data_IF_755241402396
#
_entry.id   IF_755241402396
#
_cell.length_a   1.000
_cell.length_b   1.000
_cell.length_c   1.000
_cell.angle_alpha   90.00
_cell.angle_beta   90.00
_cell.angle_gamma   90.00
#
_symmetry.space_group_name_H-M   'P 1'
#
loop_
_entity.id
_entity.type
_entity.pdbx_description
1 polymer ?
#
# COMPACT_ATOMS: atom_id res chain seq x y z
N UNK A 1 -9.17 -2.77 -42.58
CA UNK A 1 -9.79 -1.33 -42.08
C UNK A 1 -8.54 -1.11 -41.02
N UNK A 2 -7.92 -0.09 -41.42
CA UNK A 2 -6.78 -0.07 -40.44
C UNK A 2 -7.58 1.58 -39.53
N UNK A 3 -7.13 0.82 -38.15
CA UNK A 3 -7.80 1.69 -36.69
C UNK A 3 -6.65 1.76 -36.04
N UNK A 4 -6.71 3.38 -35.89
CA UNK A 4 -5.45 4.11 -34.98
C UNK A 4 -5.90 4.87 -33.50
N UNK A 5 -5.19 4.15 -32.84
CA UNK A 5 -5.17 4.22 -31.40
C UNK A 5 -4.48 4.39 -30.72
N UNK A 6 -4.96 5.78 -29.41
CA UNK A 6 -3.74 6.03 -28.66
C UNK A 6 -3.74 5.56 -26.84
N UNK A 7 -2.36 4.99 -26.98
CA UNK A 7 -2.42 4.51 -25.31
C UNK A 7 -1.88 5.27 -24.54
N UNK A 8 -1.87 5.93 -23.39
CA UNK A 8 -1.36 6.39 -22.29
C UNK A 8 -1.29 5.29 -20.95
N UNK A 9 0.48 4.69 -21.20
CA UNK A 9 0.58 4.01 -20.21
C UNK A 9 1.25 4.65 -19.20
N UNK A 10 0.97 4.74 -17.94
CA UNK A 10 1.73 5.42 -16.98
C UNK A 10 2.28 4.05 -15.59
N UNK A 11 3.42 4.30 -15.11
CA UNK A 11 4.49 3.51 -14.02
C UNK A 11 4.63 4.50 -12.59
N UNK A 12 4.38 3.72 -11.58
CA UNK A 12 5.03 4.22 -10.49
C UNK A 12 5.85 3.39 -9.85
N UNK A 13 7.17 4.04 -9.44
CA UNK A 13 7.97 3.35 -8.56
C UNK A 13 9.34 4.01 -8.54
N UNK A 14 10.40 3.39 -8.08
CA UNK A 14 12.12 3.69 -7.76
C UNK A 14 12.97 2.68 -8.46
N UNK A 15 14.04 3.35 -8.81
CA UNK A 15 14.89 4.34 -8.77
C UNK A 15 13.88 5.09 -10.29
N UNK A 16 14.37 6.44 -10.24
CA UNK A 16 13.41 7.00 -11.39
C UNK A 16 14.25 6.73 -12.99
N UNK A 17 15.34 6.03 -13.29
CA UNK A 17 15.66 5.36 -14.37
C UNK A 17 15.22 3.77 -14.67
N UNK A 18 14.53 3.08 -13.80
CA UNK A 18 14.16 1.64 -13.62
C UNK A 18 12.66 1.97 -14.29
N UNK A 19 12.07 3.34 -13.81
CA UNK A 19 10.74 3.10 -14.33
C UNK A 19 10.32 3.94 -16.08
N UNK A 20 11.77 4.33 -16.22
CA UNK A 20 11.72 4.52 -18.02
C UNK A 20 12.00 3.60 -18.37
N UNK A 21 12.84 2.65 -17.87
CA UNK A 21 13.68 1.50 -18.22
C UNK A 21 12.28 0.57 -18.46
N UNK A 22 11.49 0.17 -17.46
CA UNK A 22 10.48 -0.81 -17.30
C UNK A 22 9.60 -0.23 -18.49
N UNK A 23 9.08 1.45 -18.73
CA UNK A 23 7.99 1.51 -19.67
C UNK A 23 8.61 1.41 -21.36
N UNK A 24 10.08 1.56 -21.41
CA UNK A 24 10.40 1.40 -22.59
C UNK A 24 10.41 0.19 -23.19
N UNK A 25 10.90 -0.76 -22.52
CA UNK A 25 10.68 -2.66 -22.83
C UNK A 25 8.98 -2.87 -22.52
N UNK A 26 8.17 -2.06 -21.85
CA UNK A 26 6.68 -2.67 -22.15
C UNK A 26 6.34 -2.21 -23.39
N UNK A 27 7.13 -1.23 -23.92
CA UNK A 27 6.69 -0.29 -25.51
C UNK A 27 7.27 -1.32 -26.36
N UNK A 28 8.27 -1.55 -25.98
CA UNK A 28 9.41 -2.82 -27.37
C UNK A 28 8.29 -4.33 -27.12
N UNK A 29 7.91 -4.59 -26.36
CA UNK A 29 7.10 -5.95 -26.29
C UNK A 29 5.76 -5.55 -26.75
N UNK A 30 5.08 -4.12 -26.70
CA UNK A 30 4.04 -4.39 -27.62
C UNK A 30 3.96 -3.88 -28.91
N UNK A 31 5.47 -3.44 -29.23
CA UNK A 31 6.04 -3.81 -30.95
C UNK A 31 6.40 -4.75 -31.49
N UNK A 32 6.22 -5.78 -30.70
CA UNK A 32 7.00 -7.20 -31.25
C UNK A 32 5.24 -8.12 -31.56
N UNK A 33 4.26 -7.14 -31.02
CA UNK A 33 2.79 -8.20 -31.31
C UNK A 33 2.59 -8.06 -32.82
N UNK A 34 2.49 -8.85 -33.43
CA UNK A 34 2.06 -9.24 -35.19
C UNK A 34 0.65 -8.56 -35.44
N UNK A 35 0.45 -8.06 -35.86
CA UNK A 35 -0.42 -7.31 -36.65
C UNK A 35 -1.28 -5.89 -35.88
N UNK A 36 0.14 -5.30 -35.31
CA UNK A 36 0.24 -4.34 -34.91
C UNK A 36 1.52 -3.32 -35.08
N UNK A 37 1.35 -2.22 -35.50
CA UNK A 37 2.32 -1.00 -35.86
C UNK A 37 2.22 -0.16 -34.97
N UNK A 38 3.51 0.17 -33.94
CA UNK A 38 3.53 1.28 -33.21
C UNK A 38 3.94 2.60 -34.17
N UNK A 39 2.86 3.32 -34.25
CA UNK A 39 3.22 4.61 -35.69
C UNK A 39 4.17 5.95 -34.68
N UNK A 40 4.01 5.84 -33.21
CA UNK A 40 4.37 7.10 -32.55
C UNK A 40 4.57 6.05 -31.05
N UNK A 41 5.32 6.71 -30.25
CA UNK A 41 6.12 6.82 -29.12
C UNK A 41 7.06 7.91 -28.79
N UNK A 42 6.03 8.31 -27.69
CA UNK A 42 6.63 9.74 -26.76
C UNK A 42 6.96 9.15 -25.10
N UNK A 43 7.86 9.15 -24.54
CA UNK A 43 8.35 8.59 -23.41
C UNK A 43 8.65 10.08 -22.75
N UNK A 44 7.26 10.23 -21.72
CA UNK A 44 7.98 11.18 -20.78
C UNK A 44 9.11 11.32 -19.65
N UNK A 45 9.85 12.38 -19.41
CA UNK A 45 11.20 12.12 -17.82
C UNK A 45 9.79 12.04 -16.98
N UNK A 46 10.46 11.09 -15.76
CA UNK A 46 9.89 10.88 -14.56
C UNK A 46 9.90 11.97 -13.65
N UNK A 47 8.91 12.03 -13.21
CA UNK A 47 8.70 13.19 -11.88
C UNK A 47 8.64 12.73 -10.85
N UNK A 48 9.16 13.02 -10.14
CA UNK A 48 8.90 12.94 -8.16
C UNK A 48 7.79 13.37 -7.67
N UNK A 49 7.01 12.44 -7.38
CA UNK A 49 5.76 12.79 -6.49
C UNK A 49 5.74 13.62 -5.79
N UNK A 50 4.78 14.29 -5.45
CA UNK A 50 5.12 15.79 -4.64
C UNK A 50 3.31 16.33 -3.92
N UNK A 51 3.86 16.26 -2.83
CA UNK A 51 2.24 16.62 -2.35
C UNK A 51 1.73 17.88 -3.32
N UNK A 52 0.75 17.60 -3.48
CA UNK A 52 0.25 18.81 -4.48
C UNK A 52 -1.19 19.69 -3.15
N UNK A 53 -1.43 19.23 -2.55
CA UNK A 53 -2.86 19.06 -1.23
C UNK A 53 -4.11 18.87 -2.79
N UNK A 54 -4.17 18.51 -3.34
CA UNK A 54 -5.42 18.18 -4.60
C UNK A 54 -5.55 16.11 -3.96
N UNK A 55 -6.45 15.98 -3.53
CA UNK A 55 -7.45 14.77 -3.18
C UNK A 55 -8.18 14.88 -3.28
N UNK A 56 -9.26 14.17 -3.98
CA UNK A 56 -10.48 14.13 -3.98
C UNK A 56 -11.42 12.81 -3.45
N UNK A 57 -10.35 12.20 -2.36
CA UNK A 57 -10.37 11.51 -0.88
C UNK A 57 -9.33 11.21 0.22
N UNK A 58 -10.38 10.55 1.00
CA UNK A 58 -8.98 10.70 2.15
C UNK A 58 -8.01 9.39 1.90
N UNK A 59 -8.54 8.54 1.53
CA UNK A 59 -7.34 7.52 0.90
C UNK A 59 -6.40 7.87 -0.35
N UNK A 60 -6.63 8.13 -1.05
CA UNK A 60 -6.31 8.58 -1.91
C UNK A 60 -4.95 9.74 -1.34
N UNK A 61 -5.05 10.66 -0.40
CA UNK A 61 -4.72 11.12 0.24
C UNK A 61 -3.06 10.47 0.99
N UNK A 62 -3.80 10.03 1.71
CA UNK A 62 -3.14 8.81 2.28
C UNK A 62 -2.08 8.04 1.62
N UNK A 63 -2.42 7.77 0.56
CA UNK A 63 -1.54 6.91 -0.59
C UNK A 63 -0.64 7.80 -0.77
N UNK A 64 -1.01 9.26 -1.53
CA UNK A 64 0.28 9.70 -2.05
C UNK A 64 0.81 10.35 -0.93
N UNK A 65 0.43 11.00 0.11
CA UNK A 65 1.69 10.85 1.39
C UNK A 65 1.84 9.74 1.93
N UNK A 66 2.01 8.76 1.49
CA UNK A 66 2.94 7.72 1.63
C UNK A 66 3.86 7.43 0.59
N UNK A 67 3.65 7.47 -1.07
CA UNK A 67 4.68 7.81 -2.35
C UNK A 67 5.55 8.90 -1.85
N UNK A 68 5.49 10.31 -1.67
CA UNK A 68 5.54 11.28 -1.21
C UNK A 68 6.56 10.81 -0.29
N UNK A 69 6.45 10.15 0.91
CA UNK A 69 7.56 9.98 2.15
C UNK A 69 8.49 9.09 1.62
N UNK A 70 7.90 7.83 0.70
CA UNK A 70 8.78 7.27 0.26
C UNK A 70 9.57 7.67 -0.77
N UNK A 71 9.77 8.74 -1.36
CA UNK A 71 10.50 9.73 -2.88
C UNK A 71 10.01 8.54 -3.86
N UNK A 72 8.53 7.73 -3.96
CA UNK A 72 8.62 7.32 -5.42
C UNK A 72 8.24 9.07 -6.66
N UNK A 73 8.67 8.09 -7.79
CA UNK A 73 8.66 8.73 -8.97
C UNK A 73 7.52 8.15 -9.80
N UNK A 74 6.38 9.14 -10.91
CA UNK A 74 6.00 8.38 -11.95
C UNK A 74 6.62 8.79 -13.47
N UNK A 75 6.11 8.23 -14.41
CA UNK A 75 6.54 8.81 -15.86
C UNK A 75 5.23 8.19 -16.52
N UNK A 76 4.78 8.47 -17.64
CA UNK A 76 4.12 8.11 -18.73
C UNK A 76 4.48 8.50 -20.16
N UNK A 77 3.89 7.50 -20.77
CA UNK A 77 4.26 6.98 -22.22
C UNK A 77 3.12 7.11 -22.87
N UNK A 78 2.75 7.91 -24.21
CA UNK A 78 1.83 7.85 -25.04
C UNK A 78 2.17 7.42 -26.39
N UNK A 79 1.77 6.05 -26.80
CA UNK A 79 1.90 5.29 -27.48
C UNK A 79 0.70 5.35 -28.80
N UNK A 80 0.92 5.75 -30.11
CA UNK A 80 0.05 5.99 -31.09
C UNK A 80 0.18 4.51 -31.69
N UNK A 81 -0.63 3.19 -31.84
CA UNK A 81 -0.83 2.42 -32.43
C UNK A 81 -1.62 2.44 -33.86
N UNK A 82 -1.61 1.18 -34.97
CA UNK A 82 -2.41 0.72 -35.79
C UNK A 82 -2.60 -0.44 -35.97
N UNK A 83 -3.71 -1.27 -36.32
CA UNK A 83 -3.73 -2.29 -36.60
C UNK A 83 -4.88 -2.44 -37.14
N UNK A 84 -5.30 -4.25 -37.86
CA UNK A 84 -6.63 -4.01 -38.41
C UNK A 84 -7.69 -4.90 -37.76
N UNK A 85 -7.09 -5.34 -36.68
CA UNK A 85 -7.48 -6.19 -36.35
C UNK A 85 -8.26 -5.06 -34.44
N UNK A 86 -9.36 -5.13 -33.94
CA UNK A 86 -9.56 -4.51 -33.15
C UNK A 86 -9.85 -5.49 -32.13
N UNK A 87 -9.56 -6.85 -32.00
CA UNK A 87 -9.81 -7.85 -31.11
C UNK A 87 -8.11 -7.56 -30.44
N UNK A 88 -7.28 -6.80 -31.16
CA UNK A 88 -5.89 -7.21 -30.59
C UNK A 88 -5.78 -5.41 -29.57
N UNK A 89 -6.68 -4.60 -30.20
CA UNK A 89 -6.76 -3.38 -29.04
C UNK A 89 -7.07 -3.74 -27.85
N UNK A 90 -8.29 -4.74 -27.90
CA UNK A 90 -9.04 -4.95 -27.02
C UNK A 90 -8.36 -5.94 -25.54
N UNK A 91 -7.43 -6.91 -26.86
CA UNK A 91 -7.02 -8.09 -25.37
C UNK A 91 -5.91 -6.86 -24.85
N UNK A 92 -5.19 -5.93 -25.92
CA UNK A 92 -4.16 -5.13 -25.18
C UNK A 92 -4.84 -4.41 -23.90
N UNK A 93 -6.00 -3.81 -23.89
CA UNK A 93 -6.63 -2.87 -22.83
C UNK A 93 -6.47 -4.14 -21.67
N UNK A 94 -7.45 -5.07 -22.21
CA UNK A 94 -7.10 -6.13 -20.88
C UNK A 94 -6.70 -6.82 -20.26
N UNK A 95 -5.39 -6.68 -21.07
CA UNK A 95 -3.89 -7.40 -20.18
C UNK A 95 -2.88 -5.95 -19.98
N UNK A 96 -2.58 -5.41 -20.39
CA UNK A 96 -1.51 -4.26 -20.20
C UNK A 96 -2.08 -3.10 -19.76
N UNK A 97 -3.74 -2.80 -19.26
CA UNK A 97 -4.57 -2.30 -18.58
C UNK A 97 -3.54 -0.55 -18.65
N UNK A 98 -3.80 0.27 -19.98
CA UNK A 98 -2.94 1.31 -20.10
C UNK A 98 -4.30 2.12 -19.08
N UNK A 99 -3.58 3.45 -18.89
CA UNK A 99 -4.03 4.46 -18.08
C UNK A 99 -5.24 5.12 -19.13
N UNK A 100 -5.47 4.93 -20.15
CA UNK A 100 -5.71 5.93 -21.05
C UNK A 100 -6.18 5.43 -22.26
N UNK A 101 -7.13 5.09 -23.06
CA UNK A 101 -7.19 4.74 -24.42
C UNK A 101 -8.14 5.64 -24.97
N UNK A 102 -7.47 6.28 -26.40
CA UNK A 102 -8.36 6.90 -27.25
C UNK A 102 -7.98 6.56 -29.14
N UNK A 103 -9.29 6.37 -29.41
CA UNK A 103 -9.81 5.88 -30.69
C UNK A 103 -9.70 6.82 -31.66
N UNK A 104 -8.70 6.89 -32.37
CA UNK A 104 -8.61 8.13 -33.34
C UNK A 104 -9.21 7.57 -34.84
N UNK A 105 -9.03 6.63 -35.18
CA UNK A 105 -9.68 6.11 -36.45
C UNK A 105 -9.96 5.06 -36.03
N UNK A 106 -11.15 4.65 -37.02
CA UNK A 106 -12.26 4.98 -37.43
C UNK A 106 -13.29 5.60 -36.41
N UNK A 107 -14.82 6.59 -37.16
CA UNK A 107 -15.59 7.31 -36.41
C UNK A 107 -16.60 6.10 -36.04
N UNK A 108 -16.68 5.61 -36.86
CA UNK A 108 -17.57 3.97 -36.61
C UNK A 108 -16.79 3.15 -37.09
N UNK A 109 -17.36 2.17 -36.05
CA UNK A 109 -17.03 0.39 -36.02
C UNK A 109 -18.08 -0.38 -35.85
N UNK A 110 -17.97 -1.36 -36.47
CA UNK A 110 -19.04 -2.57 -36.43
C UNK A 110 -18.52 -3.82 -36.00
N UNK A 111 -19.15 -4.46 -34.77
CA UNK A 111 -19.21 -5.94 -34.07
C UNK A 111 -20.22 -6.53 -34.76
N UNK A 112 -19.54 -8.06 -34.71
CA UNK A 112 -20.48 -8.95 -34.78
C UNK A 112 -20.92 -10.10 -33.58
N UNK A 113 -21.98 -10.34 -33.27
CA UNK A 113 -22.37 -11.13 -32.21
C UNK A 113 -21.07 -12.16 -31.45
N UNK A 114 -20.47 -12.95 -32.81
CA UNK A 114 -19.07 -13.59 -31.93
C UNK A 114 -18.57 -13.03 -31.90
N UNK A 115 -17.57 -11.40 -32.02
CA UNK A 115 -16.94 -10.49 -31.54
C UNK A 115 -17.00 -10.20 -30.15
N UNK A 116 -18.02 -9.65 -30.23
CA UNK A 116 -19.15 -9.03 -29.10
C UNK A 116 -19.00 -10.05 -27.96
N UNK A 117 -19.26 -10.94 -28.40
CA UNK A 117 -19.46 -12.48 -27.31
C UNK A 117 -18.39 -12.82 -26.63
N UNK A 118 -17.12 -12.83 -27.69
CA UNK A 118 -16.01 -13.04 -27.17
C UNK A 118 -15.33 -11.72 -25.91
N UNK A 119 -15.29 -11.02 -26.30
CA UNK A 119 -15.07 -9.20 -25.75
C UNK A 119 -15.69 -9.49 -24.08
N UNK A 120 -17.00 -9.35 -23.81
CA UNK A 120 -17.55 -10.02 -23.04
C UNK A 120 -17.26 -11.01 -21.78
N UNK A 121 -16.64 -12.21 -22.78
CA UNK A 121 -16.23 -13.32 -21.68
C UNK A 121 -14.67 -13.20 -21.31
N UNK A 122 -14.05 -12.39 -22.04
CA UNK A 122 -12.83 -12.03 -21.18
C UNK A 122 -12.71 -11.31 -20.33
N UNK A 123 -13.38 -10.25 -20.82
CA UNK A 123 -14.02 -9.16 -19.50
C UNK A 123 -14.41 -10.18 -18.42
N UNK A 124 -15.41 -10.60 -18.53
CA UNK A 124 -15.85 -11.43 -17.24
C UNK A 124 -15.01 -12.49 -16.60
N UNK A 125 -14.17 -13.10 -17.40
CA UNK A 125 -12.80 -13.72 -16.67
C UNK A 125 -11.79 -13.23 -16.11
N UNK A 126 -11.65 -11.95 -16.56
CA UNK A 126 -10.77 -10.61 -16.14
C UNK A 126 -11.46 -10.52 -14.57
N UNK A 127 -12.85 -9.83 -14.47
CA UNK A 127 -13.11 -9.39 -13.52
C UNK A 127 -13.96 -10.50 -12.42
N UNK A 128 -13.62 -12.17 -13.01
CA UNK A 128 -14.00 -12.66 -11.80
C UNK A 128 -12.83 -13.10 -11.24
N UNK A 129 -11.60 -12.96 -12.01
CA UNK A 129 -10.03 -13.30 -11.06
C UNK A 129 -10.18 -12.49 -10.18
N UNK A 130 -10.05 -11.26 -10.80
CA UNK A 130 -9.99 -10.10 -9.75
C UNK A 130 -10.69 -9.98 -8.06
N UNK A 131 -11.85 -10.51 -8.62
CA UNK A 131 -13.37 -11.13 -7.38
C UNK A 131 -12.86 -12.30 -6.14
N UNK A 132 -11.98 -12.75 -6.95
CA UNK A 132 -11.04 -13.88 -6.51
C UNK A 132 -9.95 -13.45 -5.34
N UNK A 133 -9.56 -12.98 -5.80
CA UNK A 133 -8.11 -11.76 -5.45
C UNK A 133 -8.46 -10.87 -4.26
N UNK A 134 -9.25 -10.39 -4.86
CA UNK A 134 -10.03 -9.13 -3.59
C UNK A 134 -10.59 -10.33 -2.57
N UNK A 135 -11.68 -11.09 -2.59
CA UNK A 135 -12.20 -11.81 -1.44
C UNK A 135 -10.84 -12.74 -0.76
N UNK A 136 -10.18 -13.06 -1.31
CA UNK A 136 -8.96 -13.68 -0.44
C UNK A 136 -8.37 -12.71 0.95
N UNK A 137 -8.11 -11.46 -0.53
CA UNK A 137 -7.39 -10.31 0.54
C UNK A 137 -8.31 -9.98 1.43
N UNK A 138 -9.50 -9.71 1.27
CA UNK A 138 -10.53 -9.34 2.38
C UNK A 138 -10.47 -10.22 3.67
N UNK A 139 -10.39 -11.58 3.61
CA UNK A 139 -10.32 -12.39 4.43
C UNK A 139 -9.27 -12.28 5.12
N UNK A 140 -7.92 -12.63 4.42
CA UNK A 140 -6.79 -12.38 5.10
C UNK A 140 -6.41 -10.58 5.88
N UNK A 141 -7.06 -9.75 5.34
CA UNK A 141 -6.81 -8.35 6.27
C UNK A 141 -8.29 -8.38 7.66
N UNK A 142 -9.05 -9.20 7.49
CA UNK A 142 -10.18 -9.61 8.40
C UNK A 142 -9.47 -10.79 9.97
N UNK A 143 -8.49 -11.85 9.14
CA UNK A 143 -7.81 -12.22 10.13
C UNK A 143 -6.65 -11.33 10.60
N UNK A 144 -6.18 -10.76 9.88
CA UNK A 144 -4.83 -9.87 10.36
C UNK A 144 -5.12 -9.00 11.33
N UNK A 145 -6.43 -8.23 11.66
CA UNK A 145 -6.49 -7.04 12.38
C UNK A 145 -7.15 -8.15 13.36
N UNK A 146 -7.83 -9.35 13.43
CA UNK A 146 -8.58 -9.74 14.39
C UNK A 146 -6.49 -10.00 15.37
N UNK A 147 -5.78 -10.90 14.99
CA UNK A 147 -4.29 -11.02 15.56
C UNK A 147 -3.81 -9.86 15.71
N UNK A 148 -4.12 -8.69 15.09
CA UNK A 148 -3.12 -7.34 15.79
C UNK A 148 -4.01 -7.12 17.16
N UNK A 149 -5.40 -7.22 17.14
CA UNK A 149 -6.11 -7.06 18.44
C UNK A 149 -5.72 -7.67 19.73
N UNK A 150 -5.67 -9.09 19.11
CA UNK A 150 -5.61 -10.01 20.38
C UNK A 150 -4.21 -9.93 20.68
N UNK A 151 -3.08 -9.27 20.05
CA UNK A 151 -1.55 -8.63 20.70
C UNK A 151 -1.77 -7.72 21.24
N UNK A 152 -2.29 -6.87 20.87
CA UNK A 152 -2.60 -5.28 22.14
C UNK A 152 -3.26 -5.85 23.23
N UNK A 153 -4.11 -5.98 23.33
CA UNK A 153 -4.54 -7.14 24.25
C UNK A 153 -3.92 -7.52 25.49
N UNK A 154 -2.85 -8.44 24.68
CA UNK A 154 -1.82 -9.06 25.25
C UNK A 154 -0.95 -8.12 25.96
N UNK A 155 -0.37 -7.08 25.30
CA UNK A 155 0.25 -6.09 25.72
C UNK A 155 0.26 -5.29 26.24
N UNK A 156 -0.77 -4.87 26.61
CA UNK A 156 -2.16 -4.34 27.61
C UNK A 156 -1.89 -4.86 29.10
N UNK A 157 -2.05 -6.00 28.67
CA UNK A 157 -2.40 -6.89 30.32
C UNK A 157 -0.65 -7.32 30.73
N UNK A 158 0.15 -7.50 29.95
CA UNK A 158 1.51 -7.41 30.26
C UNK A 158 2.15 -6.13 31.03
N UNK A 159 1.75 -4.74 30.65
CA UNK A 159 1.86 -3.67 31.33
C UNK A 159 1.37 -3.16 32.54
N UNK A 160 -0.21 -4.00 32.66
CA UNK A 160 -0.63 -3.98 34.10
C UNK A 160 0.01 -5.01 34.89
N UNK A 161 0.53 -6.14 34.68
CA UNK A 161 0.96 -7.15 35.43
C UNK A 161 2.50 -6.74 36.14
N UNK A 162 3.58 -5.89 35.23
CA UNK A 162 4.69 -5.20 35.64
C UNK A 162 4.68 -4.28 36.37
N UNK A 163 3.24 -2.99 36.81
CA UNK A 163 3.43 -2.55 37.99
C UNK A 163 2.77 -3.27 39.19
N UNK A 164 2.20 -4.62 39.19
CA UNK A 164 1.88 -5.30 40.73
C UNK A 164 3.07 -6.24 41.06
N UNK A 165 4.48 -6.02 40.75
CA UNK A 165 5.13 -6.84 41.15
C UNK A 165 6.65 -5.87 42.45
N UNK A 166 6.52 -4.43 42.50
CA UNK A 166 7.27 -4.06 43.41
C UNK A 166 7.02 -3.25 44.56
N UNK A 167 5.70 -3.98 45.21
CA UNK A 167 5.18 -3.56 46.52
C UNK A 167 5.24 -4.80 47.52
N UNK A 168 6.08 -5.99 47.16
CA UNK A 168 6.42 -6.85 48.57
C UNK A 168 7.64 -7.12 49.17
N UNK A 169 8.27 -6.32 49.59
CA UNK A 169 9.62 -6.76 50.46
C UNK A 169 9.53 -5.85 52.25
N UNK A 170 8.89 -6.65 52.86
CA UNK A 170 9.16 -6.35 54.81
C UNK A 170 8.13 -5.58 55.35
N UNK A 171 7.40 -6.20 55.59
CA UNK A 171 6.55 -5.56 56.66
C UNK A 171 6.29 -6.91 57.83
N UNK A 172 7.08 -6.93 59.01
CA UNK A 172 6.37 -7.84 60.14
C UNK A 172 7.88 -7.70 60.88
N UNK A 173 8.14 -6.60 61.66
CA UNK A 173 8.77 -7.33 62.91
C UNK A 173 8.61 -5.65 63.67
N UNK A 174 7.66 -5.74 65.10
CA UNK A 174 7.56 -4.95 65.88
C UNK A 174 5.86 -4.16 66.15
N UNK A 175 5.08 -4.99 66.75
CA UNK A 175 4.61 -4.29 67.79
C UNK A 175 3.72 -5.03 68.79
N UNK A 176 3.78 -5.36 69.72
CA UNK A 176 3.08 -5.69 71.17
C UNK A 176 4.40 -5.54 72.12
N UNK A 177 3.56 -4.37 72.94
CA UNK A 177 3.72 -5.04 74.62
C UNK A 177 3.34 -3.34 75.08
N UNK A 178 2.20 -2.84 75.39
CA UNK A 178 2.07 -1.59 75.88
C UNK A 178 1.81 -2.56 77.58
N UNK A 179 2.57 -1.80 78.32
CA UNK A 179 2.03 -1.89 80.00
C UNK A 179 2.78 -2.10 81.09
N UNK A 180 3.16 -0.47 81.88
CA UNK A 180 3.68 -0.15 83.16
C UNK A 180 5.11 0.08 84.09
N UNK A 181 5.06 0.88 84.57
CA UNK A 181 6.20 1.07 85.88
C UNK A 181 7.13 1.64 85.05
N UNK A 182 7.69 2.86 86.22
CA UNK A 182 8.62 3.03 86.89
C UNK A 182 9.99 3.75 86.21
N UNK A 183 9.85 4.63 86.05
CA UNK A 183 11.38 5.78 86.70
C UNK A 183 12.73 5.19 86.89
N UNK A 184 13.62 6.39 85.68
CA UNK A 184 14.63 6.43 86.75
C UNK A 184 15.42 7.62 85.32
N UNK A 185 15.73 8.52 85.96
CA UNK A 185 16.66 9.65 85.38
C UNK A 185 18.34 9.31 85.93
N UNK A 186 18.91 9.46 84.56
CA UNK A 186 20.17 9.86 84.81
C UNK A 186 20.92 10.25 83.76
N UNK A 187 21.13 11.91 83.82
CA UNK A 187 22.34 12.34 82.78
C UNK A 187 23.67 12.33 83.91
N UNK A 188 24.40 11.88 82.40
CA UNK A 188 25.71 11.99 82.83
C UNK A 188 26.41 12.25 81.92
N UNK A 189 27.92 12.47 81.94
CA UNK A 189 28.34 14.08 81.10
C UNK A 189 29.83 13.30 80.73
N UNK A 190 30.35 14.56 79.95
CA UNK A 190 31.92 14.42 79.55
C UNK A 190 32.58 13.13 79.72
N UNK A 191 33.51 12.85 78.32
CA UNK A 191 34.78 13.55 78.11
C UNK A 191 35.23 12.71 76.69
N UNK A 192 35.65 14.08 75.95
CA UNK A 192 36.85 13.65 75.03
C UNK A 192 37.85 14.39 75.25
N UNK A 193 39.07 13.99 76.03
CA UNK A 193 39.78 15.01 76.14
C UNK A 193 41.27 14.51 75.73
N UNK A 194 42.17 15.04 75.09
CA UNK A 194 43.46 15.21 74.03
C UNK A 194 42.99 13.68 72.92
#
# INVERSE_FOLDING_TARGET
>A
MKIKTLFIFEILGKPAEHIKDSLDKMIDQLGEQKGLEVVRRVVHEPKLIEDDGKSDSKLEKLEKENYVKQGMYSTFAEVEVETENINLIMAIVLNMLPSHVEILQPSEFSLNNTELSGLMSELTVKMHKYDEVTKVLMLEKDYLIKKLKEAEDKVSNFEGEVKGVDEKKEDNEHKKIDQDNVVDIEIDSEKNNN
#
